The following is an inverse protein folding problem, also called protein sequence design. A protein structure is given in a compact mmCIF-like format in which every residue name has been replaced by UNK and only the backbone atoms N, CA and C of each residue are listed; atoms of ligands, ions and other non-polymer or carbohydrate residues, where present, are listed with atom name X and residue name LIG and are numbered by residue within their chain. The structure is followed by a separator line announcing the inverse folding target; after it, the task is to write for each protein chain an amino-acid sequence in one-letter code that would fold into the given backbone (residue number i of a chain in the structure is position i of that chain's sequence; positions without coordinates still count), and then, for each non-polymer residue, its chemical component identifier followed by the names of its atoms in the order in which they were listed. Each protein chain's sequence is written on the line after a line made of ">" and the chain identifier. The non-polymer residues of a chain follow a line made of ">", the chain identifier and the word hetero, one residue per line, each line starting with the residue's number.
data_IF_939051621279
#
_entry.id   IF_939051621279
#
_cell.length_a   1.000
_cell.length_b   1.000
_cell.length_c   1.000
_cell.angle_alpha   90.00
_cell.angle_beta   90.00
_cell.angle_gamma   90.00
#
_symmetry.space_group_name_H-M   'P 1'
#
loop_
_entity.id
_entity.type
_entity.pdbx_description
1 polymer ?
#
# COMPACT_ATOMS: atom_id res chain seq x y z
N UNK A 1 -52.89 -38.36 -13.60
CA UNK A 1 -53.14 -38.43 -12.00
C UNK A 1 -51.48 -37.95 -11.19
N UNK A 2 -51.09 -36.46 -11.25
CA UNK A 2 -50.01 -35.79 -10.86
C UNK A 2 -49.61 -36.48 -9.07
N UNK A 3 -48.80 -37.09 -8.82
CA UNK A 3 -48.06 -37.64 -7.61
C UNK A 3 -47.51 -35.80 -6.98
N UNK A 4 -48.82 -35.01 -6.19
CA UNK A 4 -48.11 -34.38 -5.64
C UNK A 4 -47.26 -34.65 -4.12
N UNK A 5 -46.01 -34.77 -4.97
CA UNK A 5 -44.68 -34.91 -3.56
C UNK A 5 -44.98 -33.91 -2.45
N UNK A 6 -45.58 -34.47 -1.46
CA UNK A 6 -45.43 -33.72 0.02
C UNK A 6 -44.11 -33.21 -0.06
N UNK A 7 -44.23 -31.79 0.80
CA UNK A 7 -43.27 -30.48 0.99
C UNK A 7 -41.92 -31.09 1.80
N UNK A 8 -41.95 -31.79 2.24
CA UNK A 8 -40.65 -33.07 3.12
C UNK A 8 -40.19 -33.86 2.03
N UNK A 9 -41.00 -34.42 1.24
CA UNK A 9 -39.86 -35.54 0.10
C UNK A 9 -39.39 -34.16 -1.30
N UNK A 10 -40.13 -32.96 -1.19
CA UNK A 10 -39.54 -32.36 -2.53
C UNK A 10 -38.32 -31.49 -1.49
N UNK A 11 -38.15 -30.96 -0.52
CA UNK A 11 -37.33 -30.76 0.51
C UNK A 11 -35.76 -31.55 0.18
N UNK A 12 -35.98 -33.00 0.67
CA UNK A 12 -35.13 -34.03 0.97
C UNK A 12 -34.81 -34.52 -0.88
N UNK A 13 -35.20 -34.31 -1.98
CA UNK A 13 -34.93 -34.11 -3.10
C UNK A 13 -34.10 -33.12 -3.30
N UNK A 14 -34.42 -32.11 -3.32
CA UNK A 14 -33.36 -30.49 -3.26
C UNK A 14 -32.31 -30.88 -2.49
N UNK A 15 -32.35 -31.36 -1.81
CA UNK A 15 -31.10 -31.31 -0.61
C UNK A 15 -30.44 -32.19 -1.16
N UNK A 16 -30.49 -33.49 -1.90
CA UNK A 16 -29.75 -34.75 -2.70
C UNK A 16 -29.39 -34.20 -3.74
N UNK A 17 -29.90 -33.34 -4.58
CA UNK A 17 -29.30 -32.31 -5.77
C UNK A 17 -28.54 -31.51 -5.77
N UNK A 18 -28.81 -30.58 -4.78
CA UNK A 18 -27.46 -29.87 -4.11
C UNK A 18 -26.68 -30.29 -3.93
N UNK A 19 -26.43 -31.52 -2.99
CA UNK A 19 -24.95 -32.57 -2.44
C UNK A 19 -24.58 -32.64 -3.43
N UNK A 20 -25.31 -33.85 -4.64
CA UNK A 20 -24.94 -34.03 -6.20
C UNK A 20 -24.10 -32.69 -6.56
N UNK A 21 -24.75 -31.37 -6.54
CA UNK A 21 -24.49 -29.71 -7.53
C UNK A 21 -22.79 -29.83 -6.70
N UNK A 22 -22.77 -29.75 -5.29
CA UNK A 22 -21.65 -29.18 -4.58
C UNK A 22 -20.19 -30.52 -5.26
N UNK A 23 -20.98 -31.63 -5.33
CA UNK A 23 -19.73 -32.89 -5.24
C UNK A 23 -19.53 -32.92 -7.41
N UNK A 24 -20.19 -32.75 -7.86
CA UNK A 24 -19.77 -32.45 -9.53
C UNK A 24 -18.65 -30.79 -9.20
N UNK A 25 -19.06 -29.91 -8.69
CA UNK A 25 -18.64 -28.48 -8.67
C UNK A 25 -17.41 -28.21 -7.46
N UNK A 26 -17.13 -29.49 -6.77
CA UNK A 26 -16.13 -29.47 -5.81
C UNK A 26 -14.96 -28.85 -6.52
N UNK A 27 -14.32 -29.25 -7.74
CA UNK A 27 -13.42 -29.26 -8.19
C UNK A 27 -13.03 -26.90 -8.83
N UNK A 28 -14.78 -27.14 -9.13
CA UNK A 28 -14.70 -25.87 -9.19
C UNK A 28 -14.85 -24.33 -8.23
N UNK A 29 -15.46 -24.99 -6.72
CA UNK A 29 -15.18 -24.16 -5.89
C UNK A 29 -13.42 -24.39 -5.44
N UNK A 30 -12.65 -25.44 -5.38
CA UNK A 30 -11.27 -25.64 -5.32
C UNK A 30 -10.57 -24.66 -6.02
N UNK A 31 -10.89 -24.45 -7.20
CA UNK A 31 -10.21 -23.79 -8.17
C UNK A 31 -10.40 -22.41 -7.83
N UNK A 32 -11.80 -21.81 -7.94
CA UNK A 32 -12.35 -20.91 -7.36
C UNK A 32 -11.43 -20.22 -6.39
N UNK A 33 -11.44 -20.92 -5.23
CA UNK A 33 -10.56 -20.84 -3.45
C UNK A 33 -9.19 -20.95 -4.15
N UNK A 34 -8.19 -21.56 -4.65
CA UNK A 34 -6.84 -21.72 -4.90
C UNK A 34 -6.57 -20.30 -5.87
N UNK A 35 -7.56 -19.90 -6.70
CA UNK A 35 -7.14 -18.41 -7.59
C UNK A 35 -7.88 -17.48 -6.50
N UNK A 36 -8.45 -17.09 -5.15
CA UNK A 36 -8.04 -16.13 -4.32
C UNK A 36 -7.20 -16.52 -3.41
N UNK A 37 -6.40 -17.19 -3.32
CA UNK A 37 -5.37 -17.32 -2.80
C UNK A 37 -4.10 -16.87 -3.40
N UNK A 38 -4.29 -17.49 -4.41
CA UNK A 38 -3.28 -16.83 -5.48
C UNK A 38 -2.64 -15.03 -5.96
N UNK A 39 -4.47 -14.50 -6.07
CA UNK A 39 -4.46 -13.25 -6.14
C UNK A 39 -4.55 -12.29 -4.65
N UNK A 40 -4.27 -12.67 -3.57
CA UNK A 40 -4.23 -12.29 -2.01
C UNK A 40 -2.42 -12.63 -1.88
N UNK A 41 -1.97 -13.44 -2.68
CA UNK A 41 -0.33 -13.32 -2.35
C UNK A 41 -0.10 -12.66 -3.35
N UNK A 42 -0.50 -12.18 -4.68
CA UNK A 42 0.16 -11.14 -5.57
C UNK A 42 -0.01 -10.00 -4.85
N UNK A 43 -0.86 -9.56 -4.05
CA UNK A 43 -1.50 -8.24 -3.60
C UNK A 43 -1.02 -8.12 -2.72
N UNK A 44 -0.31 -8.63 -1.46
CA UNK A 44 -0.18 -8.84 -0.29
C UNK A 44 1.57 -8.45 -0.32
N UNK A 45 2.28 -9.36 -1.00
CA UNK A 45 4.02 -9.93 -1.38
C UNK A 45 4.71 -9.46 -1.81
N UNK A 46 3.75 -7.89 -2.69
CA UNK A 46 4.77 -7.00 -3.92
C UNK A 46 4.82 -5.91 -2.82
N UNK A 47 5.27 -5.69 -1.35
CA UNK A 47 5.17 -4.31 -0.68
C UNK A 47 6.17 -4.26 0.59
N UNK A 48 6.92 -5.03 0.27
CA UNK A 48 8.33 -4.50 0.82
C UNK A 48 9.74 -4.85 0.48
N UNK A 49 9.85 -5.52 -0.89
CA UNK A 49 11.39 -5.86 -1.26
C UNK A 49 12.05 -4.92 -2.78
N UNK A 50 10.98 -4.31 -3.27
CA UNK A 50 10.77 -3.28 -4.31
C UNK A 50 11.02 -2.10 -3.66
N UNK A 51 11.08 -1.36 -2.74
CA UNK A 51 10.69 -0.23 -1.91
C UNK A 51 12.09 0.85 -2.23
N UNK A 52 12.36 1.45 -2.26
CA UNK A 52 13.85 1.97 -2.30
C UNK A 52 13.30 2.88 -0.62
N UNK A 53 14.41 2.51 0.63
CA UNK A 53 14.53 2.75 1.68
C UNK A 53 15.29 4.48 1.69
N UNK A 54 15.14 5.45 2.25
CA UNK A 54 15.37 6.32 2.36
C UNK A 54 15.52 6.86 3.86
N UNK A 55 16.21 7.39 4.27
CA UNK A 55 16.42 7.33 5.90
C UNK A 55 16.52 8.79 5.93
N UNK A 56 15.74 9.56 6.73
CA UNK A 56 15.41 11.28 7.10
C UNK A 56 16.02 11.03 8.77
N UNK A 57 16.36 10.45 9.33
CA UNK A 57 17.25 10.97 10.69
C UNK A 57 18.27 11.89 10.94
N UNK A 58 18.21 13.01 11.35
CA UNK A 58 19.14 14.27 12.03
C UNK A 58 19.33 15.06 10.22
N UNK A 59 18.10 14.95 9.69
CA UNK A 59 18.16 15.84 8.67
C UNK A 59 18.02 17.25 9.71
N UNK A 60 18.66 17.99 9.13
CA UNK A 60 19.17 19.56 9.60
C UNK A 60 18.18 20.49 8.72
N UNK A 61 17.88 20.34 6.81
CA UNK A 61 17.53 21.55 6.20
C UNK A 61 16.81 20.59 5.03
N UNK A 62 16.44 21.25 4.15
CA UNK A 62 15.61 20.75 2.94
C UNK A 62 16.87 20.18 2.38
N UNK A 63 17.63 20.83 2.01
CA UNK A 63 18.99 20.38 1.36
C UNK A 63 19.22 19.16 1.22
N UNK A 64 19.21 19.02 3.08
CA UNK A 64 20.15 17.45 3.30
C UNK A 64 19.05 16.61 3.16
N UNK A 65 17.77 16.72 3.26
CA UNK A 65 16.89 15.96 2.53
C UNK A 65 16.96 15.87 0.56
N UNK A 66 16.90 16.66 -0.27
CA UNK A 66 17.26 16.63 -1.46
C UNK A 66 18.08 15.70 -1.87
N UNK A 67 19.64 16.17 -1.17
CA UNK A 67 20.70 15.39 -1.22
C UNK A 67 20.78 13.63 -1.33
N UNK A 68 20.02 13.37 0.20
CA UNK A 68 19.36 11.83 0.95
C UNK A 68 18.52 11.24 -0.34
N UNK A 69 17.40 12.47 -1.18
CA UNK A 69 16.37 11.59 -1.93
C UNK A 69 16.97 11.50 -3.23
N UNK A 70 17.95 12.96 -3.62
CA UNK A 70 18.92 12.25 -5.15
C UNK A 70 20.06 11.28 -5.25
N UNK A 71 20.15 11.06 -3.97
CA UNK A 71 21.57 9.68 -3.84
C UNK A 71 20.45 8.35 -3.87
N UNK A 72 18.89 8.03 -3.91
CA UNK A 72 18.85 7.24 -4.13
C UNK A 72 17.56 6.86 -5.03
N UNK A 73 17.12 8.04 -5.63
CA UNK A 73 15.79 8.75 -6.54
C UNK A 73 16.70 8.73 -7.88
N UNK A 74 16.27 8.66 -9.06
CA UNK A 74 16.95 9.37 -9.99
C UNK A 74 15.67 10.49 -10.10
N UNK A 75 16.15 11.90 -9.60
CA UNK A 75 15.11 12.87 -10.46
C UNK A 75 15.16 13.01 -11.43
N UNK A 76 14.09 13.92 -11.95
CA UNK A 76 14.29 14.26 -13.36
C UNK A 76 15.14 15.83 -13.43
N UNK A 77 16.37 16.44 -14.54
CA UNK A 77 17.08 17.56 -14.20
C UNK A 77 15.87 18.80 -14.18
N UNK A 78 14.88 18.54 -14.79
CA UNK A 78 14.08 19.46 -14.01
C UNK A 78 13.59 20.27 -12.68
N UNK A 79 13.59 19.27 -11.97
CA UNK A 79 13.51 19.44 -10.40
C UNK A 79 13.78 20.70 -9.62
N UNK A 80 12.77 21.52 -9.50
CA UNK A 80 13.28 22.95 -8.92
C UNK A 80 13.24 22.44 -7.33
N UNK A 81 14.13 23.10 -6.88
CA UNK A 81 14.50 22.68 -5.45
C UNK A 81 13.38 23.93 -4.85
N UNK A 82 12.71 23.29 -4.66
CA UNK A 82 10.99 24.09 -3.98
C UNK A 82 10.50 22.78 -3.86
N UNK A 83 9.71 22.66 -1.79
CA UNK A 83 8.86 21.77 -1.89
C UNK A 83 7.80 21.48 -2.78
N UNK A 84 7.06 22.14 -3.38
CA UNK A 84 5.81 22.17 -4.44
C UNK A 84 6.44 21.50 -5.79
N UNK A 85 7.27 21.93 -6.53
CA UNK A 85 7.97 21.32 -7.73
C UNK A 85 8.41 19.73 -7.25
N UNK A 86 9.01 19.53 -5.87
CA UNK A 86 9.27 18.19 -5.14
C UNK A 86 8.17 17.40 -5.08
N UNK A 87 6.80 17.93 -4.61
CA UNK A 87 5.59 17.03 -4.42
C UNK A 87 4.50 16.69 -5.81
N UNK A 88 4.74 17.77 -6.58
CA UNK A 88 4.99 16.89 -8.37
C UNK A 88 5.51 16.58 -8.82
N UNK A 89 6.44 16.39 -8.72
CA UNK A 89 7.62 14.88 -9.70
C UNK A 89 7.91 13.81 -8.78
N UNK A 90 7.33 13.99 -7.24
CA UNK A 90 7.31 12.34 -6.55
C UNK A 90 5.63 11.81 -6.89
N UNK A 91 4.62 12.64 -7.28
CA UNK A 91 3.05 12.46 -7.89
C UNK A 91 3.54 11.79 -8.88
N UNK A 92 3.76 12.58 -10.09
CA UNK A 92 3.77 12.05 -11.42
C UNK A 92 5.08 11.34 -12.15
N UNK A 93 6.07 11.87 -11.61
CA UNK A 93 7.33 11.98 -12.14
C UNK A 93 8.10 10.44 -12.02
N UNK A 94 8.13 10.18 -10.19
CA UNK A 94 8.53 9.55 -9.97
C UNK A 94 8.16 7.67 -9.81
N UNK A 95 8.42 7.00 -10.86
CA UNK A 95 7.63 5.63 -10.59
C UNK A 95 8.27 4.55 -9.64
N UNK A 96 9.02 4.94 -8.86
CA UNK A 96 9.43 3.66 -7.88
C UNK A 96 8.51 4.04 -6.74
N UNK A 97 8.48 3.34 -6.09
CA UNK A 97 7.83 2.80 -4.93
C UNK A 97 8.97 3.42 -3.51
N UNK A 98 8.10 4.26 -2.89
CA UNK A 98 9.22 5.12 -1.97
C UNK A 98 8.76 4.71 -0.41
N UNK A 99 9.76 4.72 0.38
CA UNK A 99 9.80 4.42 1.79
C UNK A 99 10.75 5.12 2.38
N UNK A 100 10.15 6.52 3.63
CA UNK A 100 10.93 7.16 3.99
C UNK A 100 10.88 6.68 5.75
N UNK A 101 11.88 6.77 6.26
CA UNK A 101 12.52 6.65 7.61
C UNK A 101 12.62 7.78 8.19
N UNK A 102 11.60 8.46 9.49
CA UNK A 102 12.46 9.32 10.12
C UNK A 102 11.50 8.65 11.46
N UNK A 103 12.80 8.52 12.28
CA UNK A 103 12.45 8.30 14.00
C UNK A 103 12.87 9.89 14.51
N UNK A 104 13.63 10.32 14.11
CA UNK A 104 13.93 11.57 14.80
C UNK A 104 13.23 12.42 14.68
N UNK A 105 12.50 12.68 14.13
CA UNK A 105 11.22 13.67 13.86
C UNK A 105 11.16 15.12 14.58
N UNK A 106 10.88 14.35 15.97
CA UNK A 106 10.63 15.24 17.37
C UNK A 106 12.17 16.31 17.44
N UNK A 107 13.14 15.85 17.61
CA UNK A 107 14.13 16.38 17.89
C UNK A 107 14.59 16.87 16.86
N UNK A 108 14.75 16.53 15.34
CA UNK A 108 14.92 17.52 13.82
C UNK A 108 14.24 18.41 13.99
N UNK A 109 12.04 18.51 14.24
CA UNK A 109 11.30 20.09 14.46
C UNK A 109 11.83 20.78 15.67
N UNK A 110 12.33 20.12 16.65
CA UNK A 110 12.52 21.18 18.03
C UNK A 110 14.00 21.96 17.33
N UNK A 111 14.87 21.37 16.76
CA UNK A 111 16.14 22.12 16.17
C UNK A 111 15.79 22.71 14.84
N UNK A 112 15.07 22.40 13.85
CA UNK A 112 14.87 23.50 12.63
C UNK A 112 13.35 23.38 12.04
N UNK A 113 12.32 24.06 13.25
CA UNK A 113 10.88 23.88 13.26
C UNK A 113 10.36 24.61 11.33
N UNK A 114 10.66 25.39 11.30
CA UNK A 114 9.92 26.22 10.03
C UNK A 114 9.87 25.52 8.50
N UNK A 115 11.23 25.32 8.37
CA UNK A 115 11.09 24.61 7.16
C UNK A 115 10.64 22.67 7.10
N UNK A 116 11.20 22.38 7.82
CA UNK A 116 11.13 20.83 8.53
C UNK A 116 9.38 20.35 8.26
N UNK A 117 8.26 21.63 9.10
CA UNK A 117 7.30 21.31 8.99
C UNK A 117 6.40 21.33 7.48
N UNK A 118 7.07 21.79 6.86
CA UNK A 118 6.54 21.95 5.43
C UNK A 118 6.78 20.46 4.54
N UNK A 119 8.00 20.03 4.64
CA UNK A 119 8.50 18.95 4.53
C UNK A 119 7.74 17.57 4.97
N UNK A 120 7.43 17.76 6.44
CA UNK A 120 6.51 16.95 6.76
C UNK A 120 5.32 16.60 6.43
N UNK A 121 4.46 17.57 6.34
CA UNK A 121 2.97 18.09 6.04
C UNK A 121 3.34 17.60 3.97
N UNK A 122 4.12 17.89 3.51
CA UNK A 122 4.41 17.14 2.05
C UNK A 122 4.17 16.10 2.09
N UNK A 123 5.03 15.37 2.81
CA UNK A 123 5.17 13.88 3.16
C UNK A 123 3.92 13.04 3.69
N UNK A 124 3.41 13.81 4.10
CA UNK A 124 1.93 13.28 4.83
C UNK A 124 0.70 13.35 3.94
N UNK A 125 0.91 13.87 2.94
CA UNK A 125 0.02 14.42 1.58
C UNK A 125 0.21 13.52 0.54
N UNK A 126 1.43 13.23 0.46
CA UNK A 126 1.79 11.87 -0.69
C UNK A 126 1.59 10.78 -0.39
N UNK A 127 1.21 10.51 1.44
CA UNK A 127 1.09 8.87 1.43
C UNK A 127 -0.10 8.84 1.03
N UNK A 128 -1.28 10.25 0.98
CA UNK A 128 -2.47 9.92 0.84
C UNK A 128 -3.03 9.98 -0.74
N UNK A 129 -2.04 10.42 -1.29
CA UNK A 129 -2.64 10.26 -2.67
C UNK A 129 -1.39 9.72 -3.51
N UNK A 130 -0.92 8.77 -2.87
CA UNK A 130 -0.03 7.33 -3.40
C UNK A 130 0.13 6.59 -2.13
N UNK A 131 -0.29 5.21 -2.84
CA UNK A 131 -0.23 3.78 -1.98
C UNK A 131 1.05 3.52 -1.52
N UNK A 132 2.04 3.49 -2.84
CA UNK A 132 3.13 3.15 -3.28
C UNK A 132 4.09 3.53 -2.03
N UNK A 133 3.65 4.42 -1.60
CA UNK A 133 4.59 5.51 -1.03
C UNK A 133 4.40 5.76 1.21
N UNK A 134 5.14 5.04 0.93
CA UNK A 134 4.92 5.23 2.79
C UNK A 134 6.20 6.03 3.76
N UNK A 135 5.18 6.02 4.97
CA UNK A 135 6.27 7.19 5.81
C UNK A 135 6.66 6.59 7.07
N UNK A 136 7.59 5.91 7.49
CA UNK A 136 7.58 4.85 9.07
C UNK A 136 7.89 6.32 9.86
N UNK A 137 7.25 6.97 11.09
CA UNK A 137 7.84 7.21 12.30
C UNK A 137 8.36 6.56 13.09
N UNK A 138 9.63 6.43 13.50
CA UNK A 138 10.12 5.40 14.39
C UNK A 138 10.27 6.13 15.56
N UNK A 139 9.80 6.02 16.04
CA UNK A 139 9.49 7.10 18.20
C UNK A 139 7.98 7.23 18.08
N UNK A 140 6.80 7.61 17.50
CA UNK A 140 5.27 8.28 17.50
C UNK A 140 4.81 6.89 18.11
N UNK A 141 5.22 6.40 19.52
CA UNK A 141 4.07 5.68 20.45
C UNK A 141 2.81 6.72 20.05
N UNK A 142 1.67 6.25 19.64
CA UNK A 142 0.56 6.89 20.30
C UNK A 142 0.18 6.58 21.62
#
# INVERSE_FOLDING_TARGET
>A
MLLKLSTKKARRYNARQLKKWHAKNQAVAAYIKTRQQDLKSDSATKSSEDRVAIDLDGIQSLDDFYQRLVAKVKLPTHTAINLDALHDVLLGDVAESLEFQWGSVSEDMTRTSGALEGLKRMLDDLTKARTDITINYKGYSS
#
